data_IF_552263622349
#
_entry.id   IF_552263622349
#
_cell.length_a   1.000
_cell.length_b   1.000
_cell.length_c   1.000
_cell.angle_alpha   90.00
_cell.angle_beta   90.00
_cell.angle_gamma   90.00
#
_symmetry.space_group_name_H-M   'P 1'
#
loop_
_entity.id
_entity.type
_entity.pdbx_description
1 polymer ?
#
# COMPACT_ATOMS: atom_id res chain seq x y z
N UNK A 1 -15.25 -0.90 17.55
CA UNK A 1 -14.81 -1.62 17.45
C UNK A 1 -13.10 -1.61 17.17
N UNK A 2 -12.18 -2.40 17.44
CA UNK A 2 -11.15 -2.54 17.52
C UNK A 2 -11.22 -3.77 16.64
N UNK A 3 -10.34 -3.97 15.46
CA UNK A 3 -9.99 -4.50 14.15
C UNK A 3 -8.88 -5.33 14.58
N UNK A 4 -8.72 -6.87 14.82
CA UNK A 4 -8.01 -7.42 14.63
C UNK A 4 -7.04 -7.68 13.36
N UNK A 5 -5.89 -8.05 13.20
CA UNK A 5 -5.22 -8.34 11.75
C UNK A 5 -6.10 -9.47 11.45
N UNK A 6 -6.17 -10.81 12.32
CA UNK A 6 -6.93 -12.06 11.30
C UNK A 6 -8.21 -11.39 10.96
N UNK A 7 -9.26 -10.51 11.29
CA UNK A 7 -10.13 -9.44 11.14
C UNK A 7 -9.92 -9.06 9.35
N UNK A 8 -8.89 -7.84 9.82
CA UNK A 8 -8.40 -7.45 8.23
C UNK A 8 -8.24 -8.00 7.45
N UNK A 9 -7.22 -9.66 7.15
CA UNK A 9 -6.87 -10.53 6.60
C UNK A 9 -8.33 -10.80 5.63
N UNK A 10 -9.31 -11.80 6.39
CA UNK A 10 -10.42 -12.08 6.57
C UNK A 10 -11.29 -10.69 5.36
N UNK A 11 -11.04 -9.77 5.74
CA UNK A 11 -12.11 -8.82 4.89
C UNK A 11 -11.45 -8.74 3.79
N UNK A 12 -10.18 -8.30 3.93
CA UNK A 12 -9.55 -8.02 2.49
C UNK A 12 -9.14 -8.93 1.62
N UNK A 13 -9.31 -10.39 1.97
CA UNK A 13 -9.38 -11.59 0.96
C UNK A 13 -10.63 -11.45 0.43
N UNK A 14 -11.73 -11.39 1.22
CA UNK A 14 -13.43 -11.35 0.99
C UNK A 14 -13.24 -10.01 -0.71
N UNK A 15 -12.84 -9.01 -0.51
CA UNK A 15 -12.53 -8.09 -1.32
C UNK A 15 -12.03 -8.37 -2.53
N UNK A 16 -10.65 -8.86 -2.24
CA UNK A 16 -9.81 -9.49 -3.54
C UNK A 16 -10.63 -10.55 -4.13
N UNK A 17 -11.68 -11.72 -3.38
CA UNK A 17 -12.37 -12.52 -3.98
C UNK A 17 -13.39 -11.94 -4.91
N UNK A 18 -13.99 -11.11 -4.32
CA UNK A 18 -14.79 -9.85 -5.41
C UNK A 18 -14.72 -9.62 -6.48
N UNK A 19 -13.25 -9.24 -6.47
CA UNK A 19 -12.96 -8.50 -7.71
C UNK A 19 -12.40 -9.62 -8.36
N UNK A 20 -11.80 -10.62 -8.31
CA UNK A 20 -11.31 -11.98 -9.29
C UNK A 20 -12.22 -12.50 -10.22
N UNK A 21 -13.81 -12.38 -8.88
CA UNK A 21 -15.13 -13.37 -9.92
C UNK A 21 -15.99 -12.24 -10.61
N UNK A 22 -15.98 -10.91 -9.89
CA UNK A 22 -17.09 -9.65 -10.40
C UNK A 22 -16.20 -8.85 -11.33
N UNK A 23 -14.78 -8.70 -11.62
CA UNK A 23 -14.37 -7.76 -12.09
C UNK A 23 -13.31 -8.63 -13.03
N UNK A 24 -13.28 -9.74 -12.71
CA UNK A 24 -11.98 -10.18 -13.56
C UNK A 24 -11.84 -9.35 -14.88
N UNK A 25 -12.69 -9.17 -15.89
CA UNK A 25 -12.27 -8.37 -17.11
C UNK A 25 -11.02 -7.14 -16.82
N UNK A 26 -10.71 -6.78 -15.84
CA UNK A 26 -9.73 -5.78 -15.39
C UNK A 26 -8.52 -6.15 -15.82
N UNK A 27 -7.94 -7.31 -15.09
CA UNK A 27 -6.99 -8.24 -14.78
C UNK A 27 -6.69 -9.09 -16.11
N UNK A 28 -7.84 -9.76 -16.82
CA UNK A 28 -8.07 -10.39 -18.04
C UNK A 28 -7.60 -9.03 -19.27
N UNK A 29 -7.51 -7.62 -19.51
CA UNK A 29 -6.93 -6.90 -20.57
C UNK A 29 -6.29 -6.04 -19.80
N UNK A 30 -5.55 -6.69 -18.61
CA UNK A 30 -4.38 -5.43 -18.35
C UNK A 30 -5.04 -4.05 -18.12
N UNK A 31 -5.85 -3.66 -17.42
CA UNK A 31 -6.05 -2.58 -17.30
C UNK A 31 -5.11 -1.80 -16.24
N UNK A 32 -4.88 -0.52 -15.80
CA UNK A 32 -3.85 0.14 -15.18
C UNK A 32 -4.62 -0.08 -14.12
N UNK A 33 -3.11 -0.04 -12.99
CA UNK A 33 -3.33 -0.23 -11.81
C UNK A 33 -4.88 0.76 -10.59
N UNK A 34 -4.18 2.06 -11.00
CA UNK A 34 -5.40 2.55 -10.38
C UNK A 34 -6.86 2.29 -10.57
N UNK A 35 -7.20 1.34 -11.96
CA UNK A 35 -8.94 0.61 -12.16
C UNK A 35 -8.95 -0.11 -11.09
N UNK A 36 -8.05 -0.74 -11.01
CA UNK A 36 -8.10 -2.18 -10.05
C UNK A 36 -8.05 -1.37 -9.14
N UNK A 37 -7.44 -0.42 -8.35
CA UNK A 37 -7.14 -0.22 -6.95
C UNK A 37 -8.68 0.83 -6.71
N UNK A 38 -9.55 0.99 -7.49
CA UNK A 38 -10.51 1.91 -7.51
C UNK A 38 -11.55 1.06 -7.26
N UNK A 39 -11.78 -0.36 -8.02
CA UNK A 39 -12.51 -1.19 -7.83
C UNK A 39 -12.86 -2.23 -6.57
N UNK A 40 -11.15 -2.52 -6.39
CA UNK A 40 -10.92 -3.19 -4.72
C UNK A 40 -11.54 -2.21 -3.69
N UNK A 41 -11.32 -0.91 -3.77
CA UNK A 41 -11.67 -0.04 -2.74
C UNK A 41 -12.71 -0.01 -2.61
N UNK A 42 -13.64 -0.32 -3.85
CA UNK A 42 -15.84 -0.04 -3.29
C UNK A 42 -15.68 -1.48 -2.68
N UNK A 43 -14.53 -2.83 -3.15
CA UNK A 43 -15.47 -3.64 -2.06
C UNK A 43 -14.96 -3.83 -1.05
N UNK A 44 -14.11 -3.36 -0.63
CA UNK A 44 -12.88 -2.67 0.93
C UNK A 44 -14.21 -1.94 1.32
N UNK A 45 -14.23 -1.01 1.12
CA UNK A 45 -15.60 -0.10 1.27
C UNK A 45 -16.68 -0.96 2.24
N UNK A 46 -17.48 -2.03 1.19
CA UNK A 46 -18.33 -2.78 1.93
C UNK A 46 -17.97 -3.65 2.94
N UNK A 47 -16.80 -4.39 3.17
CA UNK A 47 -16.14 -4.57 4.38
C UNK A 47 -15.77 -4.33 5.98
N UNK A 48 -15.73 -2.62 5.37
CA UNK A 48 -15.08 -1.35 6.60
C UNK A 48 -16.59 -0.33 6.65
N UNK A 49 -17.95 -0.68 6.60
CA UNK A 49 -18.95 0.30 7.03
C UNK A 49 -19.04 1.34 7.81
N UNK A 50 -18.24 1.21 8.82
CA UNK A 50 -17.54 1.80 9.60
C UNK A 50 -16.29 2.70 9.75
N UNK A 51 -15.86 2.73 8.85
CA UNK A 51 -14.76 3.45 8.50
C UNK A 51 -14.76 3.85 6.73
N UNK A 52 -13.51 4.72 6.39
CA UNK A 52 -13.69 5.30 5.12
C UNK A 52 -12.28 4.51 4.29
N UNK A 53 -12.34 4.31 2.88
CA UNK A 53 -12.28 3.41 1.52
C UNK A 53 -11.45 4.55 1.31
N UNK A 54 -10.64 5.44 1.35
CA UNK A 54 -9.96 6.13 -0.28
C UNK A 54 -9.25 5.89 -1.03
N UNK A 55 -9.01 6.04 -2.40
CA UNK A 55 -7.98 6.09 -3.37
C UNK A 55 -6.97 7.21 -3.29
N UNK A 56 -5.98 7.43 -3.77
CA UNK A 56 -4.89 8.13 -3.82
C UNK A 56 -5.07 9.37 -2.88
N UNK A 57 -5.78 9.03 -1.34
CA UNK A 57 -5.92 10.08 -0.15
C UNK A 57 -4.89 10.61 0.37
N UNK A 58 -4.23 12.05 -0.43
CA UNK A 58 -2.64 12.36 -0.03
C UNK A 58 -3.24 13.69 1.32
N UNK A 59 -3.98 13.32 1.80
CA UNK A 59 -3.60 14.68 3.32
C UNK A 59 -3.30 13.86 4.42
N UNK A 60 -2.42 14.64 5.44
CA UNK A 60 -2.34 14.62 6.68
C UNK A 60 -2.83 15.77 7.08
N UNK A 61 -3.49 15.16 8.32
CA UNK A 61 -4.43 16.08 8.84
C UNK A 61 -3.69 17.08 9.66
N UNK A 62 -2.25 16.32 10.65
CA UNK A 62 -1.26 16.74 11.64
C UNK A 62 -0.44 17.87 11.16
N UNK A 63 -0.49 17.59 9.79
CA UNK A 63 0.42 19.39 8.65
C UNK A 63 -0.40 19.83 8.27
N UNK A 64 -0.35 21.31 8.59
CA UNK A 64 -0.75 22.26 7.49
C UNK A 64 -0.94 22.18 6.21
N UNK A 65 -2.21 21.42 5.77
CA UNK A 65 -2.18 21.42 4.11
C UNK A 65 -1.29 21.43 3.47
N UNK A 66 -0.28 20.60 3.91
CA UNK A 66 0.57 19.80 3.35
C UNK A 66 0.02 18.03 2.30
N UNK A 67 0.60 17.84 1.57
CA UNK A 67 0.48 16.19 0.76
C UNK A 67 1.15 15.38 2.19
N UNK A 68 0.45 14.25 1.81
CA UNK A 68 1.09 13.17 3.06
C UNK A 68 2.35 12.95 2.83
N UNK A 69 3.96 12.65 3.78
CA UNK A 69 4.98 12.95 3.78
C UNK A 69 4.95 11.42 4.14
N UNK A 70 6.63 10.86 4.35
CA UNK A 70 7.32 9.72 4.67
C UNK A 70 8.72 10.33 4.98
N UNK A 71 9.19 10.03 5.90
CA UNK A 71 10.44 10.50 6.25
C UNK A 71 11.41 9.29 6.13
N UNK A 72 12.32 9.41 5.58
CA UNK A 72 13.56 8.02 5.27
C UNK A 72 15.08 8.81 5.93
N UNK A 73 15.47 7.75 6.51
CA UNK A 73 16.88 8.70 6.85
C UNK A 73 17.90 8.57 5.55
N UNK A 74 18.74 9.87 5.80
CA UNK A 74 19.37 10.24 4.82
C UNK A 74 20.61 9.27 4.10
N UNK A 75 20.88 7.82 5.03
CA UNK A 75 21.65 7.29 5.18
C UNK A 75 21.38 5.75 4.05
N UNK A 76 19.87 5.28 3.84
CA UNK A 76 19.06 4.84 3.34
C UNK A 76 18.78 5.53 2.21
N UNK A 77 18.72 6.70 2.25
CA UNK A 77 18.14 7.06 0.80
C UNK A 77 18.74 7.16 0.22
N UNK A 78 20.39 6.30 -0.02
CA UNK A 78 20.95 6.32 -1.45
C UNK A 78 20.92 4.88 -1.51
N UNK A 79 20.33 4.10 -0.84
CA UNK A 79 20.39 2.64 -0.82
C UNK A 79 18.55 3.10 -1.76
N UNK A 80 17.85 4.13 -1.95
CA UNK A 80 16.66 4.20 -2.27
C UNK A 80 16.33 4.60 -3.13
N UNK A 81 17.37 5.77 -3.61
CA UNK A 81 17.42 6.67 -5.19
C UNK A 81 18.28 5.70 -6.17
N UNK A 82 19.28 4.60 -5.85
CA UNK A 82 19.87 3.56 -6.81
C UNK A 82 18.83 2.82 -7.24
N UNK A 83 17.93 2.39 -6.56
CA UNK A 83 16.45 2.10 -7.07
C UNK A 83 15.78 3.07 -8.30
N UNK A 84 15.73 4.62 -7.92
CA UNK A 84 15.22 5.25 -8.45
C UNK A 84 15.28 5.41 -10.21
N UNK A 85 16.37 4.76 -10.34
CA UNK A 85 17.45 5.56 -12.35
C UNK A 85 16.75 4.31 -13.11
N UNK A 86 16.05 3.46 -12.28
CA UNK A 86 15.95 2.16 -13.35
C UNK A 86 14.42 2.12 -13.35
N UNK A 87 13.75 2.55 -12.89
CA UNK A 87 11.83 2.35 -12.56
C UNK A 87 11.29 3.65 -13.34
N UNK A 88 12.15 4.46 -13.26
CA UNK A 88 10.53 5.96 -13.99
C UNK A 88 10.16 6.74 -12.74
N UNK A 89 9.92 8.02 -13.55
CA UNK A 89 9.69 9.23 -13.31
C UNK A 89 8.42 9.33 -12.63
N UNK A 90 7.99 9.21 -11.01
CA UNK A 90 7.09 10.11 -10.32
C UNK A 90 7.71 10.59 -9.15
N UNK A 91 8.72 10.81 -8.70
CA UNK A 91 9.20 10.28 -7.53
C UNK A 91 9.34 11.41 -6.40
N UNK A 92 9.39 12.52 -7.01
CA UNK A 92 9.73 14.11 -6.09
C UNK A 92 9.15 14.69 -6.58
N UNK A 93 7.61 15.39 -6.43
CA UNK A 93 6.97 16.69 -7.02
C UNK A 93 7.48 17.29 -6.06
N UNK A 94 8.03 17.29 -4.51
CA UNK A 94 8.77 17.58 -3.28
C UNK A 94 9.53 17.00 -2.29
N UNK A 95 10.86 16.92 -2.26
CA UNK A 95 11.90 16.59 -1.67
C UNK A 95 12.37 17.56 -1.01
N UNK A 96 12.72 17.67 0.25
CA UNK A 96 13.79 18.63 1.15
C UNK A 96 14.38 17.71 2.16
N UNK A 97 15.02 17.82 3.15
CA UNK A 97 15.62 17.70 4.08
C UNK A 97 15.25 18.28 5.51
N UNK A 98 15.37 17.74 6.23
CA UNK A 98 14.52 17.93 8.03
C UNK A 98 15.82 16.80 8.98
N UNK A 99 16.22 17.65 9.96
CA UNK A 99 17.03 17.53 10.86
C UNK A 99 15.98 16.85 11.85
N UNK A 100 16.11 16.04 12.92
CA UNK A 100 15.27 15.18 13.31
C UNK A 100 16.04 14.12 14.45
N UNK A 101 16.35 14.73 15.97
CA UNK A 101 17.35 14.96 16.86
C UNK A 101 18.61 13.90 16.66
N UNK A 102 19.85 15.11 16.06
CA UNK A 102 20.35 15.19 15.26
C UNK A 102 20.55 14.37 13.97
N UNK A 103 19.73 13.77 13.20
CA UNK A 103 19.92 13.06 12.88
C UNK A 103 19.10 13.26 11.24
N UNK A 104 19.64 13.07 10.19
CA UNK A 104 19.26 13.83 8.39
C UNK A 104 17.87 12.70 8.15
N UNK A 105 17.26 13.46 7.83
CA UNK A 105 15.80 12.29 7.30
C UNK A 105 15.56 13.50 5.57
N UNK A 106 15.04 12.86 4.86
CA UNK A 106 14.88 13.24 3.46
C UNK A 106 13.60 12.89 3.36
N UNK A 107 12.76 13.77 3.38
CA UNK A 107 11.20 14.09 3.59
C UNK A 107 10.38 14.19 1.67
N UNK A 108 9.56 12.82 1.72
CA UNK A 108 9.41 12.68 0.68
C UNK A 108 7.70 12.00 0.30
N UNK A 109 6.84 13.58 -0.56
CA UNK A 109 5.35 13.15 -0.76
C UNK A 109 5.15 12.32 -1.08
N UNK A 110 3.96 11.33 -0.80
CA UNK A 110 3.75 9.86 -1.22
C UNK A 110 2.20 10.10 -1.45
N UNK A 111 1.44 9.03 -2.33
CA UNK A 111 0.02 8.75 -2.85
C UNK A 111 0.31 7.45 -2.36
N UNK A 112 -0.82 6.77 -1.25
CA UNK A 112 -1.20 5.55 -1.76
C UNK A 112 -2.03 5.19 -2.26
N UNK A 113 -1.93 3.98 -2.90
CA UNK A 113 -3.28 3.38 -3.88
C UNK A 113 -4.25 3.16 -2.99
N UNK A 114 -4.45 2.49 -1.76
CA UNK A 114 -5.72 2.75 -1.28
C UNK A 114 -5.52 2.95 0.50
N UNK A 115 -6.47 3.54 1.30
CA UNK A 115 -6.19 3.87 2.44
C UNK A 115 -7.56 3.33 3.10
N UNK A 116 -7.25 2.27 4.15
CA UNK A 116 -8.50 2.16 5.02
C UNK A 116 -7.94 3.10 6.47
N UNK A 117 -9.42 4.32 6.70
CA UNK A 117 -9.16 5.07 7.52
C UNK A 117 -10.58 5.77 8.05
N UNK A 118 -10.29 6.66 9.11
CA UNK A 118 -11.17 7.81 9.75
C UNK A 118 -11.00 9.04 8.99
N UNK A 119 -11.39 10.12 8.21
CA UNK A 119 -11.53 11.58 7.79
C UNK A 119 -11.64 12.01 8.89
N UNK A 120 -10.57 12.87 8.73
CA UNK A 120 -10.65 13.87 9.75
C UNK A 120 -10.35 13.43 11.25
N UNK A 121 -9.37 12.09 11.21
CA UNK A 121 -8.70 11.93 12.18
C UNK A 121 -7.18 11.44 12.15
N UNK A 122 -6.53 11.78 12.67
CA UNK A 122 -4.92 11.37 12.54
C UNK A 122 -4.74 9.91 13.39
N UNK A 123 -5.32 9.90 14.10
CA UNK A 123 -5.06 8.62 14.93
C UNK A 123 -6.25 7.81 14.66
N UNK A 124 -5.37 6.25 14.62
CA UNK A 124 -5.99 5.00 14.61
C UNK A 124 -5.90 4.49 12.62
N UNK A 125 -5.05 5.31 11.88
CA UNK A 125 -5.10 5.22 10.96
C UNK A 125 -4.84 3.37 10.61
N UNK A 126 -5.78 1.96 9.61
CA UNK A 126 -6.06 0.87 10.42
C UNK A 126 -5.44 0.26 9.21
N UNK A 127 -5.39 0.56 7.55
CA UNK A 127 -4.52 -0.11 6.99
C UNK A 127 -4.22 0.99 6.04
N UNK A 128 -3.18 0.24 4.68
CA UNK A 128 -2.56 1.11 3.53
C UNK A 128 -2.27 -0.11 2.78
N UNK A 129 -2.49 0.35 1.59
CA UNK A 129 -2.76 -0.34 0.28
C UNK A 129 -1.86 0.07 -0.65
N UNK A 130 -1.14 -0.91 -0.75
CA UNK A 130 -0.49 -0.88 -2.56
C UNK A 130 -0.70 -1.89 -3.45
N UNK A 131 -1.01 -1.45 -4.44
CA UNK A 131 -1.81 -2.49 -5.26
C UNK A 131 -0.71 -3.02 -6.93
N UNK A 132 0.03 -3.75 -6.96
CA UNK A 132 0.79 -3.77 -8.19
C UNK A 132 -0.04 -4.88 -9.46
N UNK A 133 0.47 -4.81 -10.56
CA UNK A 133 0.67 -5.79 -11.34
C UNK A 133 2.08 -6.66 -12.08
N UNK A 134 1.60 -7.82 -11.82
CA UNK A 134 2.65 -8.58 -12.04
C UNK A 134 2.20 -9.70 -13.79
N UNK A 135 3.26 -9.26 -14.94
CA UNK A 135 3.30 -9.66 -16.17
C UNK A 135 4.27 -10.62 -15.85
N UNK A 136 4.41 -12.53 -15.37
CA UNK A 136 4.82 -12.85 -14.87
C UNK A 136 6.47 -12.75 -14.63
N UNK A 137 7.26 -13.38 -14.74
CA UNK A 137 8.72 -13.23 -14.83
C UNK A 137 9.25 -12.10 -14.57
N UNK A 138 8.41 -10.74 -15.78
CA UNK A 138 8.77 -9.61 -15.64
C UNK A 138 7.78 -8.75 -14.80
N UNK A 139 7.94 -9.32 -13.70
CA UNK A 139 7.94 -7.78 -12.84
C UNK A 139 8.81 -7.24 -12.28
N UNK A 140 8.14 -5.50 -12.56
CA UNK A 140 8.90 -4.44 -11.76
C UNK A 140 9.01 -4.67 -10.58
N UNK A 141 10.37 -4.34 -10.42
CA UNK A 141 10.72 -4.79 -8.74
C UNK A 141 9.96 -3.90 -7.90
N UNK A 142 9.72 -4.17 -6.68
CA UNK A 142 8.31 -3.78 -5.34
C UNK A 142 8.85 -3.67 -4.32
N UNK A 143 10.30 -3.61 -4.53
CA UNK A 143 11.40 -3.17 -3.40
C UNK A 143 10.88 -1.30 -3.21
N UNK A 144 10.64 -0.53 -3.44
CA UNK A 144 10.07 0.49 -2.88
C UNK A 144 8.42 0.57 -2.78
N UNK A 145 7.72 -0.10 -3.32
CA UNK A 145 6.67 0.01 -2.03
C UNK A 145 6.69 -0.40 -1.05
N UNK A 146 7.58 -1.93 -0.75
CA UNK A 146 7.41 -2.65 0.51
C UNK A 146 8.37 -1.06 1.40
N UNK A 147 9.45 -0.22 0.95
CA UNK A 147 10.11 0.46 1.82
C UNK A 147 8.91 1.69 1.98
N UNK A 148 8.17 1.98 0.98
CA UNK A 148 6.89 2.74 1.63
C UNK A 148 6.18 2.01 2.68
N UNK A 149 5.84 0.84 2.56
CA UNK A 149 4.84 0.09 3.50
C UNK A 149 5.70 0.43 4.72
N UNK A 150 6.71 -0.33 4.84
CA UNK A 150 7.21 0.09 6.07
C UNK A 150 7.16 1.31 6.30
N UNK A 151 8.07 2.83 5.98
CA UNK A 151 7.93 4.12 6.58
C UNK A 151 6.39 4.21 7.03
N UNK A 152 5.17 3.86 6.25
CA UNK A 152 4.02 4.15 6.61
C UNK A 152 3.56 3.24 7.88
N UNK A 153 4.41 2.53 7.93
CA UNK A 153 3.83 1.51 9.23
C UNK A 153 5.08 1.48 10.75
N UNK A 154 5.84 2.20 10.50
CA UNK A 154 6.71 2.60 11.55
C UNK A 154 6.57 3.45 12.53
N UNK A 155 6.47 3.11 13.81
CA UNK A 155 6.34 3.05 14.98
C UNK A 155 6.73 4.59 15.39
N UNK A 156 8.05 4.93 15.10
CA UNK A 156 9.21 5.69 15.85
C UNK A 156 8.67 7.20 15.66
N UNK A 157 8.66 8.16 16.63
CA UNK A 157 7.83 9.19 16.41
C UNK A 157 8.08 10.10 15.93
N UNK A 158 8.56 9.90 14.55
CA UNK A 158 8.87 10.83 13.55
C UNK A 158 7.88 10.50 12.72
N UNK A 159 7.39 9.18 12.36
CA UNK A 159 6.68 9.05 11.11
C UNK A 159 4.91 9.49 11.90
N UNK A 160 4.20 10.27 11.04
CA UNK A 160 2.66 11.52 12.01
C UNK A 160 1.54 10.56 11.47
N UNK A 161 1.99 9.35 10.38
CA UNK A 161 0.95 8.76 9.93
C UNK A 161 0.68 7.64 10.13
N UNK A 162 1.39 6.84 10.96
CA UNK A 162 0.87 6.66 12.35
C UNK A 162 -0.47 4.87 11.94
N UNK A 163 0.19 4.12 10.76
CA UNK A 163 -0.88 3.44 10.01
C UNK A 163 -0.48 1.82 10.43
N UNK A 164 -1.39 1.58 11.19
CA UNK A 164 -1.18 0.26 12.01
C UNK A 164 -0.57 -0.90 10.62
N UNK A 165 -1.31 -1.08 9.88
CA UNK A 165 -0.80 -2.11 8.88
C UNK A 165 -0.31 -1.78 7.69
N UNK A 166 -0.05 -1.95 6.73
CA UNK A 166 0.34 -2.08 5.69
C UNK A 166 0.44 -3.40 4.67
N UNK A 167 0.11 -3.05 3.84
CA UNK A 167 -0.21 -4.67 2.65
C UNK A 167 -0.01 -3.74 1.40
N UNK A 168 0.80 -5.17 0.72
CA UNK A 168 1.54 -5.11 -1.15
C UNK A 168 0.21 -6.05 -1.50
N UNK A 169 -0.60 -5.57 -2.45
CA UNK A 169 -1.05 -6.99 -3.27
C UNK A 169 -0.92 -6.50 -4.73
N UNK A 170 -0.59 -8.31 -4.91
CA UNK A 170 0.26 -8.05 -6.57
C UNK A 170 -0.69 -8.94 -7.47
N UNK A 171 -1.36 -8.63 -8.71
CA UNK A 171 -2.29 -9.42 -8.86
C UNK A 171 -1.44 -9.71 -10.28
N UNK A 172 -1.68 -10.90 -10.71
CA UNK A 172 -1.17 -11.24 -12.00
C UNK A 172 -2.02 -11.24 -13.49
N UNK A 173 -1.67 -10.72 -14.03
CA UNK A 173 -2.54 -10.58 -15.66
C UNK A 173 -1.82 -11.17 -16.79
N UNK A 174 -1.03 -11.92 -16.49
CA UNK A 174 -0.39 -13.14 -17.42
C UNK A 174 -1.34 -14.16 -17.63
N UNK A 175 -1.20 -14.48 -18.91
CA UNK A 175 -2.44 -15.36 -19.25
C UNK A 175 -2.28 -16.72 -18.59
N UNK A 176 -0.99 -17.34 -18.45
CA UNK A 176 -0.85 -18.94 -17.65
C UNK A 176 -1.24 -18.77 -16.15
N UNK A 177 -0.96 -17.57 -15.63
CA UNK A 177 -1.71 -17.39 -13.80
C UNK A 177 -2.81 -16.15 -13.86
N UNK A 178 -3.42 -15.68 -14.80
CA UNK A 178 -4.57 -15.00 -14.90
C UNK A 178 -4.93 -15.04 -13.03
N UNK A 179 -5.53 -14.13 -12.63
CA UNK A 179 -5.69 -13.86 -11.30
C UNK A 179 -5.27 -15.02 -9.96
N UNK A 180 -4.44 -15.23 -10.08
CA UNK A 180 -2.81 -15.18 -9.09
C UNK A 180 -2.75 -13.94 -8.25
N UNK A 181 -2.62 -14.09 -7.20
CA UNK A 181 -2.91 -12.88 -5.99
C UNK A 181 -1.83 -13.35 -5.00
N UNK A 182 -0.44 -12.38 -5.26
CA UNK A 182 0.44 -12.69 -3.93
C UNK A 182 0.43 -11.25 -3.34
N UNK A 183 0.16 -11.38 -1.91
CA UNK A 183 0.19 -10.10 -0.86
C UNK A 183 1.69 -10.36 0.38
N UNK A 184 1.92 -9.13 1.02
CA UNK A 184 3.00 -9.32 2.10
C UNK A 184 2.15 -8.45 3.06
N UNK A 185 2.37 -8.42 4.17
CA UNK A 185 1.86 -7.21 5.40
C UNK A 185 2.93 -6.82 6.06
N UNK A 186 2.43 -5.57 6.00
CA UNK A 186 3.97 -5.04 6.98
C UNK A 186 2.99 -4.65 8.73
N UNK A 187 3.89 -4.24 9.30
CA UNK A 187 3.29 -3.56 11.03
C UNK A 187 4.85 -3.47 11.60
N UNK A 188 4.83 -2.58 12.46
CA UNK A 188 5.92 -1.66 13.01
C UNK A 188 6.77 -1.87 12.10
N UNK A 189 7.18 -0.99 11.56
CA UNK A 189 8.31 -0.53 10.10
C UNK A 189 8.63 -1.75 9.62
N UNK A 190 8.08 -3.11 9.31
CA UNK A 190 8.68 -4.62 8.91
C UNK A 190 7.53 -5.27 8.13
N UNK A 191 8.15 -5.55 7.34
CA UNK A 191 7.77 -6.66 6.55
C UNK A 191 7.59 -7.94 7.94
N UNK A 192 5.90 -8.52 8.38
CA UNK A 192 5.65 -9.37 8.92
C UNK A 192 5.43 -11.02 8.31
N UNK A 193 5.39 -10.78 7.07
CA UNK A 193 4.59 -12.13 6.67
C UNK A 193 5.66 -12.52 5.22
N UNK A 194 6.29 -14.09 4.85
CA UNK A 194 6.42 -14.07 3.82
C UNK A 194 5.66 -13.70 2.16
N UNK A 195 5.59 -13.29 1.38
CA UNK A 195 4.85 -13.47 0.39
C UNK A 195 4.03 -14.64 0.44
N UNK A 196 2.62 -14.44 0.42
CA UNK A 196 1.40 -15.34 0.32
C UNK A 196 0.85 -15.31 -0.86
N UNK A 197 0.60 -16.61 -1.48
CA UNK A 197 0.13 -16.62 -3.04
C UNK A 197 -1.42 -17.47 -2.58
N UNK A 198 -1.94 -16.86 -3.64
CA UNK A 198 -3.76 -17.53 -3.26
C UNK A 198 -4.12 -17.26 -4.87
N UNK A 199 -5.16 -17.88 -5.26
CA UNK A 199 -6.36 -17.83 -6.61
C UNK A 199 -7.75 -18.18 -6.26
N UNK A 200 -8.81 -17.42 -7.00
CA UNK A 200 -9.93 -17.73 -6.93
C UNK A 200 -10.28 -19.31 -6.56
N UNK A 201 -9.57 -20.06 -6.82
CA UNK A 201 -9.51 -21.81 -6.26
C UNK A 201 -9.83 -22.04 -4.89
N UNK A 202 -8.49 -20.97 -4.35
CA UNK A 202 -7.74 -21.28 -3.32
C UNK A 202 -8.66 -20.77 -1.94
N UNK A 203 -9.98 -19.95 -2.10
CA UNK A 203 -10.70 -19.41 -1.72
C UNK A 203 -11.89 -20.24 -1.25
N UNK A 204 -12.35 -21.27 -2.11
CA UNK A 204 -13.62 -22.51 -1.11
C UNK A 204 -12.60 -22.88 -0.20
N UNK A 205 -13.25 -22.37 1.25
CA UNK A 205 -13.88 -23.09 2.39
C UNK A 205 -13.59 -22.18 3.75
#
# INVERSE_FOLDING_TARGET
MEYTKEMIEIKVKKAVYKLLKEDHYLLQNDLHERTISHKLACYLQAEFPNLHVDCEYNKNIDENNNPKKIRVQAELEAEFNSFKEELGKNFLKSRYQEMINDVLYSVISVYPDIIVHRRNESENNLLIIEVKKNKGQNSRNTDYDEKKLICYTDLENHNKLRYRYGLLIKFNTSEQDLGEVTWRWFEDGKAVSDEIKFNIDHIAH
#
